data_IF_173384361206
#
_entry.id   IF_173384361206
#
_cell.length_a   1.000
_cell.length_b   1.000
_cell.length_c   1.000
_cell.angle_alpha   90.00
_cell.angle_beta   90.00
_cell.angle_gamma   90.00
#
_symmetry.space_group_name_H-M   'P 1'
#
loop_
_entity.id
_entity.type
_entity.pdbx_description
1 polymer ?
#
# COMPACT_ATOMS: atom_id res chain seq x y z
N UNK A 1 15.47 7.11 23.17
CA UNK A 1 14.80 6.61 22.14
C UNK A 1 12.80 6.62 21.92
N UNK A 2 11.92 7.25 21.85
CA UNK A 2 11.25 6.88 21.93
C UNK A 2 10.91 5.19 20.64
N UNK A 3 10.10 4.19 21.72
CA UNK A 3 9.31 3.19 20.98
C UNK A 3 8.60 3.35 19.50
N UNK A 4 9.06 2.35 18.46
CA UNK A 4 8.25 2.50 16.99
C UNK A 4 7.11 1.37 17.48
N UNK A 5 6.42 1.70 18.50
CA UNK A 5 5.49 0.51 18.71
C UNK A 5 3.77 0.68 18.69
N UNK A 6 3.18 0.20 18.53
CA UNK A 6 1.67 0.64 18.36
C UNK A 6 1.58 0.59 20.07
N UNK A 7 2.06 0.04 21.15
CA UNK A 7 1.20 0.57 22.28
C UNK A 7 2.08 1.80 22.95
N UNK A 8 3.15 1.95 22.39
CA UNK A 8 3.84 3.08 22.53
C UNK A 8 3.00 4.32 21.71
N UNK A 9 2.89 4.46 20.51
CA UNK A 9 1.89 5.55 20.09
C UNK A 9 0.49 5.48 20.81
N UNK A 10 -0.08 4.48 20.88
CA UNK A 10 -1.57 4.89 21.87
C UNK A 10 -1.36 5.27 22.95
N UNK A 11 -0.61 4.77 23.86
CA UNK A 11 -0.27 5.70 25.12
C UNK A 11 0.32 6.94 24.86
N UNK A 12 1.16 7.51 24.03
CA UNK A 12 1.46 9.09 23.25
C UNK A 12 0.36 9.35 23.21
N UNK A 13 -0.04 9.20 22.28
CA UNK A 13 -1.61 10.27 21.89
C UNK A 13 -3.12 10.07 22.37
N UNK A 14 -3.13 8.62 22.78
CA UNK A 14 -5.15 8.19 23.39
C UNK A 14 -4.65 8.44 24.75
N UNK A 15 -3.13 8.31 25.38
CA UNK A 15 -3.37 8.24 26.85
C UNK A 15 -3.73 6.44 27.65
N UNK A 16 -3.67 5.67 26.55
CA UNK A 16 -4.38 4.38 26.70
C UNK A 16 -3.41 2.92 26.87
N UNK A 17 -3.15 2.48 27.59
CA UNK A 17 -2.36 1.00 27.59
C UNK A 17 -3.18 -0.09 26.54
N UNK A 18 -2.07 -0.67 25.83
CA UNK A 18 -2.69 -1.64 24.58
C UNK A 18 -3.08 -2.80 25.63
N UNK A 19 -4.19 -3.21 25.68
CA UNK A 19 -4.40 -4.58 26.66
C UNK A 19 -4.55 -5.46 25.09
N UNK A 20 -4.72 -6.67 25.78
CA UNK A 20 -4.88 -7.80 23.76
C UNK A 20 -4.02 -7.42 22.96
N UNK A 21 -2.73 -6.93 23.31
CA UNK A 21 -1.52 -6.57 22.03
C UNK A 21 -1.88 -7.85 21.21
N UNK A 22 -1.90 -8.02 19.79
CA UNK A 22 -1.91 -8.92 19.01
C UNK A 22 -3.02 -9.44 18.40
N UNK A 23 -4.13 -9.08 19.03
CA UNK A 23 -5.43 -9.45 18.75
C UNK A 23 -6.03 -8.71 17.29
N UNK A 24 -6.20 -8.94 16.19
CA UNK A 24 -6.48 -8.41 15.15
C UNK A 24 -7.76 -6.97 15.77
N UNK A 25 -8.51 -7.55 16.34
CA UNK A 25 -9.34 -6.51 16.84
C UNK A 25 -8.90 -5.25 17.79
N UNK A 26 -8.28 -5.30 18.72
CA UNK A 26 -7.82 -4.74 19.61
C UNK A 26 -6.64 -3.90 18.97
N UNK A 27 -5.67 -4.52 18.34
CA UNK A 27 -4.74 -3.79 17.09
C UNK A 27 -5.37 -2.83 16.64
N UNK A 28 -6.54 -3.16 15.67
CA UNK A 28 -7.59 -2.52 14.86
C UNK A 28 -7.90 -1.36 15.27
N UNK A 29 -8.80 -1.26 16.19
CA UNK A 29 -8.74 -0.35 17.06
C UNK A 29 -8.37 0.81 17.88
N UNK A 30 -7.02 0.31 18.20
CA UNK A 30 -5.73 0.89 19.05
C UNK A 30 -5.35 1.72 17.68
N UNK A 31 -5.42 1.45 16.73
CA UNK A 31 -4.28 2.16 15.14
C UNK A 31 -5.44 3.47 14.75
N UNK A 32 -7.06 2.92 15.17
CA UNK A 32 -8.16 4.02 14.51
C UNK A 32 -7.83 5.20 15.41
N UNK A 33 -8.17 4.88 16.84
CA UNK A 33 -7.98 5.91 17.76
C UNK A 33 -6.82 6.89 17.89
N UNK A 34 -5.52 6.09 17.18
CA UNK A 34 -4.48 6.59 17.14
C UNK A 34 -4.47 7.72 16.00
N UNK A 35 -4.78 7.21 14.84
CA UNK A 35 -5.28 7.89 13.86
C UNK A 35 -6.08 9.48 14.20
N UNK A 36 -7.22 8.79 14.59
CA UNK A 36 -8.07 10.52 15.29
C UNK A 36 -7.48 11.17 15.99
N UNK A 37 -6.69 10.77 17.52
CA UNK A 37 -6.08 11.53 17.71
C UNK A 37 -4.75 12.34 17.42
N UNK A 38 -3.90 11.43 16.23
CA UNK A 38 -3.12 12.75 15.05
C UNK A 38 -3.71 13.57 14.81
N UNK A 39 -4.96 13.56 14.05
CA UNK A 39 -5.68 14.36 13.22
C UNK A 39 -6.20 15.49 13.83
N UNK A 40 -6.57 15.24 15.61
CA UNK A 40 -6.91 16.11 16.01
C UNK A 40 -5.47 17.01 16.63
N UNK A 41 -4.19 16.45 16.88
CA UNK A 41 -3.30 17.83 17.51
C UNK A 41 -2.73 18.04 16.84
N UNK A 42 -2.48 18.16 15.22
CA UNK A 42 -1.66 18.27 14.36
C UNK A 42 -2.45 19.30 13.47
N UNK A 43 -2.00 20.68 13.56
CA UNK A 43 -2.90 21.46 12.16
C UNK A 43 -3.06 21.17 10.69
N UNK A 44 -1.62 20.72 10.62
CA UNK A 44 -1.21 20.43 9.37
C UNK A 44 -2.24 19.13 8.51
N UNK A 45 -2.70 18.47 9.56
CA UNK A 45 -3.32 17.22 9.24
C UNK A 45 -5.03 17.50 9.19
N UNK A 46 -5.57 17.49 7.50
CA UNK A 46 -7.08 17.31 7.51
C UNK A 46 -7.44 16.04 7.89
N UNK A 47 -8.87 16.12 8.33
CA UNK A 47 -10.18 15.18 8.65
C UNK A 47 -10.79 14.84 7.08
N UNK A 48 -9.83 14.39 6.45
CA UNK A 48 -10.57 13.96 5.24
C UNK A 48 -9.65 12.66 4.11
N UNK A 49 -10.34 12.14 3.75
CA UNK A 49 -9.84 11.07 3.15
C UNK A 49 -8.95 11.11 1.93
N UNK A 50 -9.12 11.65 1.09
CA UNK A 50 -8.23 12.39 -0.16
C UNK A 50 -7.06 12.56 0.62
N UNK A 51 -7.45 14.09 1.12
CA UNK A 51 -5.80 14.53 2.11
C UNK A 51 -5.13 13.68 2.72
N UNK A 52 -5.14 12.93 3.57
CA UNK A 52 -4.73 11.84 4.33
C UNK A 52 -3.93 10.86 3.60
N UNK A 53 -4.62 10.56 2.60
CA UNK A 53 -4.31 9.51 1.26
C UNK A 53 -2.75 9.83 -0.05
N UNK A 54 -3.00 11.09 0.11
CA UNK A 54 -2.35 12.32 -0.62
C UNK A 54 -0.97 12.25 0.31
N UNK A 55 -0.99 13.06 1.16
CA UNK A 55 -0.23 13.57 2.46
C UNK A 55 0.68 12.04 2.96
N UNK A 56 -0.30 11.07 3.01
CA UNK A 56 0.42 9.82 3.64
C UNK A 56 1.42 9.17 2.69
N UNK A 57 1.71 9.90 1.34
CA UNK A 57 2.13 9.05 0.28
C UNK A 57 3.19 8.49 0.25
N UNK A 58 3.94 7.54 0.18
CA UNK A 58 5.63 7.09 0.23
C UNK A 58 5.87 6.29 -1.21
N UNK A 59 6.60 7.83 -2.11
CA UNK A 59 6.89 7.54 -3.75
C UNK A 59 5.98 7.47 -4.47
N UNK A 60 6.14 7.13 -5.72
CA UNK A 60 5.13 6.66 -6.59
C UNK A 60 4.58 5.45 -6.76
N UNK A 61 3.84 5.04 -5.70
CA UNK A 61 3.48 3.32 -6.10
C UNK A 61 2.10 3.12 -6.50
N UNK A 62 2.06 2.47 -7.36
CA UNK A 62 0.50 1.91 -8.17
C UNK A 62 -0.51 1.10 -7.64
N UNK A 63 0.34 0.25 -6.59
CA UNK A 63 -0.13 -0.30 -5.91
C UNK A 63 -0.30 0.32 -4.07
N UNK A 64 -1.02 -0.02 -3.15
CA UNK A 64 -1.11 0.27 -1.77
C UNK A 64 0.57 -0.35 -1.02
N UNK A 65 0.87 -1.91 -1.61
CA UNK A 65 1.14 -2.75 -1.25
C UNK A 65 2.87 -2.07 -1.43
N UNK A 66 2.81 -1.88 -2.29
CA UNK A 66 4.39 -1.45 -3.47
C UNK A 66 4.94 -2.63 -3.91
N UNK A 67 4.42 -3.63 -4.48
CA UNK A 67 4.83 -4.10 -4.92
C UNK A 67 5.09 -3.94 -6.42
N UNK A 68 4.10 -2.93 -7.31
CA UNK A 68 4.67 -2.25 -8.41
C UNK A 68 4.54 -0.65 -7.94
N UNK A 69 5.67 -0.03 -8.87
CA UNK A 69 5.52 1.34 -8.78
C UNK A 69 5.65 2.21 -10.32
N UNK A 70 5.57 3.21 -10.28
CA UNK A 70 6.21 4.45 -11.32
C UNK A 70 7.28 3.95 -11.58
N UNK A 71 8.10 4.24 -13.02
CA UNK A 71 9.13 4.47 -13.07
C UNK A 71 9.52 5.91 -13.52
N UNK A 72 10.46 6.88 -13.93
CA UNK A 72 10.76 7.58 -14.46
C UNK A 72 10.08 8.41 -15.14
N UNK A 73 9.59 7.23 -16.67
CA UNK A 73 8.79 7.87 -17.35
C UNK A 73 7.28 7.47 -16.90
N UNK A 74 6.84 7.10 -16.25
CA UNK A 74 5.40 7.16 -14.96
C UNK A 74 4.76 5.98 -15.91
N UNK A 75 5.89 4.74 -16.27
CA UNK A 75 5.29 3.43 -16.72
C UNK A 75 5.22 2.78 -14.90
N UNK A 76 4.20 1.85 -14.96
CA UNK A 76 4.13 0.80 -13.86
C UNK A 76 5.16 -0.48 -14.24
N UNK A 77 5.94 -0.72 -12.73
CA UNK A 77 6.86 -1.72 -13.14
C UNK A 77 6.52 -2.07 -11.75
N UNK A 78 7.64 -3.31 -11.96
CA UNK A 78 7.70 -4.43 -10.70
C UNK A 78 8.37 -4.13 -9.67
N UNK A 79 8.32 -3.64 -8.56
CA UNK A 79 9.66 -3.09 -7.14
C UNK A 79 10.24 -4.55 -6.96
N UNK A 80 9.84 -5.70 -6.90
CA UNK A 80 10.55 -6.86 -6.24
C UNK A 80 10.20 -7.78 -7.49
N UNK A 81 11.52 -8.69 -6.59
CA UNK A 81 11.92 -10.21 -7.57
C UNK A 81 12.31 -10.20 -8.75
N UNK A 82 12.94 -11.23 -9.63
CA UNK A 82 13.92 -11.33 -10.35
C UNK A 82 13.36 -10.10 -11.64
N UNK A 83 12.41 -9.43 -11.62
CA UNK A 83 11.66 -8.78 -12.91
C UNK A 83 11.53 -7.12 -12.32
N UNK A 84 12.23 -6.68 -10.80
CA UNK A 84 12.55 -5.46 -10.86
C UNK A 84 13.26 -4.83 -11.73
N UNK A 85 12.27 -3.52 -11.61
CA UNK A 85 12.17 -2.07 -12.46
C UNK A 85 11.83 -2.61 -14.04
N UNK A 86 11.54 -3.72 -13.95
CA UNK A 86 10.77 -3.88 -15.35
C UNK A 86 9.43 -3.88 -15.44
N UNK A 87 9.19 -2.79 -16.44
CA UNK A 87 7.70 -2.76 -16.79
C UNK A 87 6.62 -3.67 -16.73
N UNK A 88 5.73 -3.78 -16.39
CA UNK A 88 4.70 -4.68 -16.71
C UNK A 88 4.01 -5.14 -17.87
N UNK A 89 4.24 -4.53 -18.79
CA UNK A 89 3.85 -4.08 -20.16
C UNK A 89 4.73 -5.28 -20.65
N UNK A 90 5.53 -4.88 -20.52
CA UNK A 90 7.05 -5.76 -20.91
C UNK A 90 6.55 -7.27 -20.84
N UNK A 91 6.89 -7.30 -19.30
CA UNK A 91 6.45 -8.78 -18.54
C UNK A 91 5.30 -9.38 -19.02
N UNK A 92 4.43 -8.38 -19.57
CA UNK A 92 3.26 -9.34 -19.76
C UNK A 92 3.20 -9.77 -21.06
N UNK A 93 4.37 -9.11 -22.40
CA UNK A 93 4.31 -9.47 -23.25
C UNK A 93 5.20 -10.64 -23.57
N UNK A 94 6.70 -10.03 -22.66
CA UNK A 94 7.95 -11.67 -23.22
C UNK A 94 7.85 -12.78 -21.92
N UNK A 95 6.89 -12.38 -20.72
CA UNK A 95 7.24 -13.77 -19.88
C UNK A 95 6.02 -14.05 -19.41
N UNK A 96 4.42 -14.13 -20.10
CA UNK A 96 3.52 -14.26 -19.63
C UNK A 96 2.63 -14.92 -18.79
N UNK A 97 3.79 -15.97 -18.26
CA UNK A 97 3.75 -16.91 -16.90
C UNK A 97 3.73 -16.59 -16.18
N UNK A 98 4.64 -15.23 -15.62
CA UNK A 98 5.00 -14.50 -14.82
C UNK A 98 3.62 -13.90 -14.07
N UNK A 99 2.48 -13.61 -15.10
CA UNK A 99 1.29 -12.91 -14.15
C UNK A 99 0.26 -13.94 -13.96
N UNK A 100 0.88 -14.94 -14.44
CA UNK A 100 -0.17 -15.88 -13.88
C UNK A 100 0.40 -16.85 -12.41
N UNK A 101 1.63 -16.80 -12.35
CA UNK A 101 2.15 -17.24 -11.01
C UNK A 101 1.81 -15.97 -9.90
N UNK A 102 2.13 -14.62 -10.14
CA UNK A 102 1.17 -13.71 -9.19
C UNK A 102 0.44 -13.99 -9.17
N UNK A 103 -1.11 -14.88 -9.83
CA UNK A 103 -2.38 -14.03 -9.53
C UNK A 103 -2.95 -15.67 -8.35
N UNK A 104 -1.34 -16.44 -8.88
CA UNK A 104 -1.89 -17.48 -7.72
C UNK A 104 -0.86 -17.73 -6.63
N UNK A 105 0.18 -16.66 -6.42
CA UNK A 105 0.97 -16.73 -5.37
C UNK A 105 0.15 -15.91 -4.31
N UNK A 106 0.90 -15.83 -2.95
CA UNK A 106 0.12 -15.45 -1.84
C UNK A 106 0.48 -13.87 -1.58
N UNK A 107 0.23 -12.76 -2.58
CA UNK A 107 -0.13 -11.19 -3.14
C UNK A 107 -1.32 -10.93 -2.39
N UNK A 108 -1.23 -9.38 -1.90
CA UNK A 108 -2.09 -8.94 -1.51
C UNK A 108 -3.71 -8.50 -2.74
N UNK A 109 -4.89 -8.74 -2.46
CA UNK A 109 -5.79 -8.94 -3.52
C UNK A 109 -5.58 -7.70 -4.73
N UNK A 110 -5.61 -6.33 -3.66
CA UNK A 110 -5.47 -5.13 -4.46
C UNK A 110 -4.24 -5.36 -5.61
N UNK A 111 -3.65 -5.77 -4.94
CA UNK A 111 -2.13 -5.83 -6.08
C UNK A 111 -2.71 -6.55 -7.47
N UNK A 112 -3.22 -7.67 -6.95
CA UNK A 112 -3.74 -8.63 -8.36
C UNK A 112 -4.79 -8.06 -8.99
N UNK A 113 -5.45 -6.90 -8.26
CA UNK A 113 -6.65 -5.76 -8.74
C UNK A 113 -5.75 -5.30 -10.15
N UNK A 114 -4.83 -4.75 -9.15
CA UNK A 114 -4.15 -3.57 -10.52
C UNK A 114 -3.67 -4.21 -11.58
N UNK A 115 -2.76 -5.10 -11.38
CA UNK A 115 -2.11 -5.75 -12.48
C UNK A 115 -3.24 -6.67 -13.02
N UNK A 116 -4.01 -6.96 -12.81
CA UNK A 116 -5.29 -7.50 -13.85
C UNK A 116 -5.90 -6.52 -13.98
N UNK A 117 -6.33 -5.01 -14.19
CA UNK A 117 -6.49 -3.70 -14.76
C UNK A 117 -5.39 -3.34 -15.83
N UNK A 118 -4.19 -3.41 -15.39
CA UNK A 118 -3.12 -2.88 -16.55
C UNK A 118 -3.22 -3.66 -17.96
N UNK A 119 -3.48 -4.95 -17.51
CA UNK A 119 -3.44 -6.08 -18.22
C UNK A 119 -4.66 -5.97 -19.06
N UNK A 120 -6.06 -5.92 -18.94
CA UNK A 120 -6.90 -5.35 -19.25
C UNK A 120 -7.30 -3.94 -20.53
N UNK A 121 -6.44 -2.95 -19.46
CA UNK A 121 -6.14 -1.80 -20.40
C UNK A 121 -5.55 -1.97 -21.44
N UNK A 122 -4.43 -2.75 -21.39
CA UNK A 122 -3.59 -2.85 -22.68
C UNK A 122 -4.22 -4.00 -23.84
N UNK A 123 -5.30 -4.58 -23.53
CA UNK A 123 -5.85 -5.34 -24.54
C UNK A 123 -7.04 -4.64 -24.89
N UNK A 124 -7.05 -3.60 -24.56
CA UNK A 124 -8.74 -2.92 -25.12
C UNK A 124 -7.67 -1.67 -26.16
N UNK A 125 -6.73 -1.31 -26.10
CA UNK A 125 -6.05 -0.36 -26.32
C UNK A 125 -4.91 -0.89 -27.28
N UNK A 126 -4.89 -2.36 -27.48
CA UNK A 126 -4.76 -2.79 -28.88
C UNK A 126 -5.34 -3.42 -29.71
N UNK A 127 -6.43 -2.81 -29.81
CA UNK A 127 -7.76 -2.77 -30.87
C UNK A 127 -7.76 -1.49 -31.39
#
# INVERSE_FOLDING_TARGET
>A
MEERTLGAAYKFYCGKSLENAHSSKADTLATFEVLESQIEKYDELQNDVNFLSDFSKRGKNVDPAGFLNFNEDDLPCFSFGKHKGKTVDYILENEPGYFGWILNADFPMYTKKVLTQLRLSKLNNKL
#
